data_IF_200860960835
#
_entry.id   IF_200860960835
#
_cell.length_a   1.000
_cell.length_b   1.000
_cell.length_c   1.000
_cell.angle_alpha   90.00
_cell.angle_beta   90.00
_cell.angle_gamma   90.00
#
_symmetry.space_group_name_H-M   'P 1'
#
loop_
_entity.id
_entity.type
_entity.pdbx_description
1 polymer ?
#
# COMPACT_ATOMS: atom_id res chain seq x y z
N UNK A 1 -23.29 14.26 49.84
CA UNK A 1 -24.99 13.08 49.50
C UNK A 1 -24.98 14.52 48.18
N UNK A 2 -24.29 14.32 47.16
CA UNK A 2 -24.47 14.38 45.47
C UNK A 2 -24.09 13.68 45.05
N UNK A 3 -24.20 12.31 45.05
CA UNK A 3 -23.17 11.40 43.90
C UNK A 3 -24.22 10.22 43.74
N UNK A 4 -25.71 10.57 43.64
CA UNK A 4 -26.39 9.19 43.55
C UNK A 4 -27.59 9.40 42.67
N UNK A 5 -27.42 10.69 41.52
CA UNK A 5 -28.46 10.83 41.24
C UNK A 5 -28.15 10.72 39.43
N UNK A 6 -27.28 9.73 39.40
CA UNK A 6 -27.23 9.80 37.60
C UNK A 6 -27.17 8.26 37.14
N UNK A 7 -27.63 7.93 38.05
CA UNK A 7 -27.94 6.12 37.54
C UNK A 7 -29.42 5.59 36.93
N UNK A 8 -30.49 6.90 37.20
CA UNK A 8 -31.80 6.50 36.78
C UNK A 8 -32.62 7.04 35.45
N UNK A 9 -31.47 7.30 34.46
CA UNK A 9 -32.06 7.57 33.47
C UNK A 9 -31.84 7.06 31.96
N UNK A 10 -31.48 5.80 32.00
CA UNK A 10 -30.60 4.60 31.28
C UNK A 10 -31.27 3.53 31.19
N UNK A 11 -33.08 3.15 31.83
CA UNK A 11 -33.68 2.22 31.84
C UNK A 11 -35.25 1.99 31.40
N UNK A 12 -35.29 2.77 29.93
CA UNK A 12 -36.97 3.37 29.75
C UNK A 12 -36.90 3.12 28.56
N UNK A 13 -35.94 2.69 27.47
CA UNK A 13 -36.03 2.68 26.50
C UNK A 13 -36.00 1.32 25.09
N UNK A 14 -36.23 0.45 26.01
CA UNK A 14 -36.01 -0.87 24.91
C UNK A 14 -37.45 -1.65 25.27
N UNK A 15 -39.00 -1.70 24.84
CA UNK A 15 -39.72 -2.20 25.08
C UNK A 15 -40.86 -0.99 24.20
N UNK A 16 -41.02 -1.60 22.91
CA UNK A 16 -42.26 -1.08 21.72
C UNK A 16 -42.10 -1.47 20.60
N UNK A 17 -41.93 -3.02 19.81
CA UNK A 17 -42.03 -2.92 18.51
C UNK A 17 -42.01 -4.51 18.29
N UNK A 18 -43.04 -5.31 18.58
CA UNK A 18 -43.01 -6.55 18.04
C UNK A 18 -44.97 -6.36 17.79
N UNK A 19 -45.31 -6.41 16.53
CA UNK A 19 -46.90 -6.96 16.49
C UNK A 19 -46.62 -6.36 14.24
N UNK A 20 -46.31 -7.73 13.52
CA UNK A 20 -47.50 -8.04 12.67
C UNK A 20 -47.32 -7.50 11.35
N UNK A 21 -46.87 -8.20 10.17
CA UNK A 21 -47.71 -9.17 9.04
C UNK A 21 -47.41 -9.80 8.15
N UNK A 22 -47.44 -10.85 8.28
CA UNK A 22 -46.97 -11.65 7.24
C UNK A 22 -47.81 -11.27 5.53
N UNK A 23 -46.81 -11.30 4.55
CA UNK A 23 -47.10 -11.32 2.98
C UNK A 23 -46.72 -12.23 2.60
N UNK A 24 -46.84 -13.35 1.74
CA UNK A 24 -46.68 -14.35 1.27
C UNK A 24 -46.19 -13.90 -0.47
N UNK A 25 -45.57 -14.65 -1.46
CA UNK A 25 -45.95 -15.30 -2.61
C UNK A 25 -45.09 -13.86 -3.74
N UNK A 26 -44.22 -13.96 -4.92
CA UNK A 26 -44.19 -15.40 -5.90
C UNK A 26 -43.27 -15.14 -6.65
N UNK A 27 -42.88 -16.33 -6.93
CA UNK A 27 -41.59 -16.44 -8.07
C UNK A 27 -42.72 -16.42 -9.31
N UNK A 28 -41.78 -15.65 -10.82
CA UNK A 28 -42.23 -16.56 -11.41
C UNK A 28 -40.75 -17.17 -12.38
N UNK A 29 -41.54 -18.27 -13.07
CA UNK A 29 -40.90 -19.17 -13.52
C UNK A 29 -40.35 -19.11 -14.93
N UNK A 30 -38.89 -19.34 -15.33
CA UNK A 30 -38.15 -20.07 -16.39
C UNK A 30 -38.83 -19.94 -17.75
N UNK A 31 -38.75 -19.58 -18.95
CA UNK A 31 -39.18 -20.96 -19.79
C UNK A 31 -38.05 -21.00 -20.47
N UNK A 32 -37.61 -22.60 -20.94
CA UNK A 32 -36.96 -23.20 -21.56
C UNK A 32 -36.66 -23.10 -23.16
N UNK A 33 -35.62 -23.79 -23.76
CA UNK A 33 -35.03 -24.19 -25.36
C UNK A 33 -35.98 -23.34 -26.47
N UNK A 34 -34.95 -23.37 -27.40
CA UNK A 34 -35.50 -23.97 -28.78
C UNK A 34 -33.62 -23.98 -29.57
N UNK A 35 -33.51 -25.54 -29.94
CA UNK A 35 -32.37 -25.47 -30.64
C UNK A 35 -32.65 -25.78 -32.09
N UNK A 36 -31.44 -25.58 -32.67
CA UNK A 36 -31.30 -25.67 -34.15
C UNK A 36 -30.59 -24.58 -34.95
N UNK A 37 -29.38 -25.42 -35.69
CA UNK A 37 -28.63 -25.88 -36.58
C UNK A 37 -27.16 -25.66 -37.22
N UNK A 38 -26.41 -26.83 -37.54
CA UNK A 38 -25.39 -26.54 -38.04
C UNK A 38 -25.50 -25.92 -39.32
N UNK A 39 -24.32 -25.71 -39.93
CA UNK A 39 -23.41 -25.57 -41.18
C UNK A 39 -22.22 -25.61 -41.42
N UNK A 40 -21.84 -26.61 -41.61
CA UNK A 40 -20.05 -26.42 -41.99
C UNK A 40 -20.00 -26.08 -43.67
N UNK A 41 -19.13 -25.39 -43.92
CA UNK A 41 -18.24 -25.61 -44.78
C UNK A 41 -16.58 -25.21 -44.90
N UNK A 42 -15.99 -26.55 -45.22
CA UNK A 42 -14.92 -26.11 -46.08
C UNK A 42 -13.72 -25.20 -46.39
N UNK A 43 -12.54 -25.62 -46.86
CA UNK A 43 -11.38 -25.43 -47.06
C UNK A 43 -11.45 -25.73 -48.82
N UNK A 44 -10.47 -24.91 -49.35
CA UNK A 44 -9.15 -25.46 -49.39
C UNK A 44 -8.02 -24.62 -49.89
N UNK A 45 -6.61 -25.04 -49.41
CA UNK A 45 -5.36 -25.18 -49.98
C UNK A 45 -5.13 -24.85 -51.13
N UNK A 46 -3.86 -23.49 -51.58
CA UNK A 46 -2.81 -23.99 -52.39
C UNK A 46 -1.66 -23.38 -52.41
N UNK A 47 -0.36 -24.41 -52.36
CA UNK A 47 0.94 -23.73 -52.02
C UNK A 47 1.04 -23.16 -53.83
N UNK A 48 2.52 -22.47 -53.40
CA UNK A 48 3.27 -22.40 -54.65
C UNK A 48 4.64 -22.00 -54.48
N UNK A 49 5.66 -22.42 -54.30
CA UNK A 49 7.35 -22.36 -54.50
C UNK A 49 7.21 -20.89 -55.30
N UNK A 50 8.59 -20.62 -55.12
CA UNK A 50 9.86 -20.63 -56.10
C UNK A 50 10.99 -19.84 -55.71
N UNK A 51 12.15 -20.54 -55.59
CA UNK A 51 13.66 -20.26 -55.39
C UNK A 51 14.58 -19.25 -56.30
N UNK A 52 15.13 -18.10 -55.56
CA UNK A 52 16.33 -18.64 -56.33
C UNK A 52 17.47 -17.50 -55.68
N UNK A 53 18.67 -17.75 -55.13
CA UNK A 53 20.28 -17.68 -55.30
C UNK A 53 20.42 -15.77 -55.65
N UNK A 54 21.36 -15.42 -54.74
CA UNK A 54 22.50 -15.72 -54.96
C UNK A 54 23.26 -14.38 -53.62
N UNK A 55 24.08 -14.90 -52.54
CA UNK A 55 25.74 -13.87 -52.52
C UNK A 55 26.14 -13.18 -51.79
N UNK A 56 26.99 -13.40 -50.75
CA UNK A 56 27.90 -12.80 -50.19
C UNK A 56 28.19 -11.24 -49.60
N UNK A 57 28.17 -11.33 -47.92
CA UNK A 57 29.27 -11.12 -47.79
C UNK A 57 29.54 -10.85 -46.00
N UNK A 58 30.39 -11.71 -45.45
CA UNK A 58 31.08 -12.00 -44.22
C UNK A 58 31.14 -11.27 -43.41
N UNK A 59 30.15 -10.86 -42.55
CA UNK A 59 31.23 -9.86 -40.80
C UNK A 59 30.40 -11.12 -39.96
N UNK A 60 31.78 -11.27 -39.14
CA UNK A 60 31.40 -12.04 -37.99
C UNK A 60 30.88 -10.91 -37.16
N UNK A 61 29.89 -11.30 -36.39
CA UNK A 61 29.90 -10.20 -35.00
C UNK A 61 29.05 -11.31 -33.95
N UNK A 62 30.01 -11.62 -32.99
CA UNK A 62 29.82 -12.62 -31.44
C UNK A 62 28.67 -11.78 -30.56
N UNK A 63 27.95 -12.41 -30.38
CA UNK A 63 26.49 -12.37 -29.37
C UNK A 63 27.40 -11.74 -28.16
N UNK A 64 27.23 -10.52 -27.74
CA UNK A 64 27.17 -10.29 -26.19
C UNK A 64 26.06 -10.61 -25.97
N UNK A 65 26.50 -11.54 -24.82
CA UNK A 65 26.03 -12.08 -23.39
C UNK A 65 25.23 -11.14 -22.87
N UNK A 66 24.00 -10.63 -23.08
CA UNK A 66 23.38 -9.64 -22.15
C UNK A 66 23.17 -10.17 -20.63
N UNK A 67 23.79 -10.39 -19.80
CA UNK A 67 23.86 -10.39 -18.86
C UNK A 67 22.85 -9.16 -18.05
N UNK A 68 21.94 -9.33 -17.89
CA UNK A 68 21.23 -8.34 -16.60
C UNK A 68 21.49 -8.38 -15.84
N UNK A 69 22.52 -6.76 -14.87
CA UNK A 69 23.26 -6.44 -14.22
C UNK A 69 21.96 -6.47 -13.00
N UNK A 70 22.11 -6.77 -11.89
CA UNK A 70 21.69 -6.27 -10.86
C UNK A 70 21.32 -4.73 -10.74
N UNK A 71 20.55 -4.10 -10.32
CA UNK A 71 20.49 -2.67 -10.19
C UNK A 71 21.59 -2.32 -9.23
N UNK A 72 22.87 -1.46 -9.86
CA UNK A 72 23.93 -1.18 -9.14
C UNK A 72 23.70 -0.31 -7.55
N UNK A 73 23.96 -1.15 -6.30
CA UNK A 73 23.91 -0.02 -5.38
C UNK A 73 24.27 1.24 -5.01
N UNK A 74 24.64 2.12 -6.65
CA UNK A 74 24.97 3.22 -6.33
C UNK A 74 24.39 4.61 -6.57
N UNK A 75 22.71 3.96 -6.55
CA UNK A 75 21.90 5.05 -7.12
C UNK A 75 21.00 4.95 -5.82
N UNK A 76 21.17 4.88 -5.06
CA UNK A 76 19.47 4.40 -3.56
C UNK A 76 20.14 5.52 -3.24
N UNK A 77 19.05 6.18 -2.85
CA UNK A 77 19.37 7.48 -1.96
C UNK A 77 19.25 6.77 -0.17
N UNK A 78 18.30 5.73 0.60
CA UNK A 78 18.17 5.52 1.55
C UNK A 78 19.02 4.43 1.88
N UNK A 79 19.89 4.51 3.04
CA UNK A 79 20.60 2.82 3.71
C UNK A 79 20.23 1.75 3.60
N UNK A 80 18.64 1.99 4.20
CA UNK A 80 17.61 0.29 3.99
C UNK A 80 17.43 -0.21 2.75
N UNK A 81 17.72 0.61 1.44
CA UNK A 81 17.27 0.79 0.37
C UNK A 81 15.99 1.61 -0.08
N UNK A 82 15.63 1.34 -1.07
CA UNK A 82 14.29 2.40 -1.70
C UNK A 82 14.02 1.75 -3.49
N UNK A 83 13.29 2.51 -3.69
CA UNK A 83 12.24 1.61 -4.86
C UNK A 83 12.20 3.21 -5.47
N UNK A 84 12.30 3.31 -7.11
CA UNK A 84 12.27 4.18 -8.02
C UNK A 84 10.43 4.41 -8.14
N UNK A 85 10.16 5.50 -7.54
CA UNK A 85 8.17 5.61 -8.17
C UNK A 85 8.59 6.53 -9.47
N UNK A 86 7.09 5.99 -10.27
CA UNK A 86 6.63 6.84 -11.86
C UNK A 86 6.75 8.33 -11.62
N UNK A 87 7.19 8.70 -10.57
CA UNK A 87 7.14 10.25 -10.48
C UNK A 87 8.72 10.45 -10.36
N UNK A 88 9.49 9.96 -10.62
CA UNK A 88 11.22 10.21 -10.35
C UNK A 88 11.20 9.99 -9.09
N UNK A 89 11.01 10.47 -7.81
CA UNK A 89 11.38 10.09 -6.54
C UNK A 89 11.79 9.32 -6.38
N UNK A 90 12.43 8.92 -5.07
CA UNK A 90 13.00 7.21 -4.11
C UNK A 90 12.07 7.39 -2.93
N UNK A 91 11.64 5.99 -2.75
CA UNK A 91 10.94 5.99 -1.69
C UNK A 91 11.36 4.88 -0.78
N UNK A 92 11.50 4.92 0.43
CA UNK A 92 12.26 4.14 1.42
C UNK A 92 11.31 2.71 1.26
N UNK A 93 12.02 1.65 1.32
CA UNK A 93 11.40 0.46 1.58
C UNK A 93 10.15 -0.11 2.58
N UNK A 94 10.91 0.42 4.07
CA UNK A 94 10.23 0.23 5.17
C UNK A 94 10.13 1.83 5.47
N UNK A 95 8.82 2.08 6.16
CA UNK A 95 8.49 3.31 7.25
C UNK A 95 7.88 2.83 8.35
N UNK A 96 7.47 3.93 8.70
CA UNK A 96 6.56 3.88 10.14
C UNK A 96 5.65 4.28 10.22
N UNK A 97 4.26 3.61 10.18
CA UNK A 97 2.61 4.09 10.32
C UNK A 97 2.59 4.60 11.36
N UNK A 98 1.79 5.63 11.65
CA UNK A 98 1.78 6.24 12.90
C UNK A 98 -0.50 6.48 13.00
N UNK A 99 -0.70 5.01 12.33
CA UNK A 99 -2.43 4.98 12.93
C UNK A 99 -2.48 4.62 14.12
N UNK A 100 -3.32 5.64 15.05
CA UNK A 100 -3.90 5.15 16.27
C UNK A 100 -2.89 6.11 17.32
N UNK A 101 -1.38 6.51 16.91
CA UNK A 101 -0.81 7.24 17.98
C UNK A 101 -1.94 8.68 18.46
N UNK A 102 -1.59 8.83 19.14
CA UNK A 102 -2.04 10.65 19.63
C UNK A 102 -0.91 11.29 18.91
N UNK A 103 -1.28 12.92 18.84
CA UNK A 103 -0.59 13.95 18.62
C UNK A 103 1.15 13.71 19.51
N UNK A 104 1.21 13.43 21.00
CA UNK A 104 1.94 13.15 21.57
C UNK A 104 3.35 12.08 21.15
N UNK A 105 2.40 10.97 21.19
CA UNK A 105 3.05 9.87 20.72
C UNK A 105 3.59 9.61 19.61
N UNK A 106 3.09 10.59 18.31
CA UNK A 106 3.29 10.56 17.11
C UNK A 106 4.43 11.09 17.28
N UNK A 107 5.03 12.57 17.94
CA UNK A 107 5.99 13.30 18.22
C UNK A 107 7.26 12.20 18.66
N UNK A 108 7.29 11.51 19.31
CA UNK A 108 7.98 10.76 19.97
C UNK A 108 8.54 9.41 19.14
N UNK A 109 7.76 8.62 19.15
CA UNK A 109 7.41 7.64 17.80
C UNK A 109 8.11 8.00 17.05
N UNK A 110 8.10 9.28 16.02
CA UNK A 110 8.70 9.51 14.30
C UNK A 110 10.20 10.16 15.04
N UNK A 111 10.52 10.69 15.88
CA UNK A 111 11.32 10.96 16.67
C UNK A 111 12.73 9.96 16.80
N UNK A 112 11.84 9.00 17.41
CA UNK A 112 12.53 7.69 17.90
C UNK A 112 12.91 7.56 16.59
N UNK A 113 11.75 6.68 15.64
CA UNK A 113 12.01 6.16 14.43
C UNK A 113 13.11 6.68 13.72
N UNK A 114 13.07 7.99 13.20
CA UNK A 114 14.19 9.00 12.51
C UNK A 114 15.45 8.75 13.30
N UNK A 115 15.82 8.17 14.32
CA UNK A 115 17.32 8.31 15.14
C UNK A 115 17.11 6.72 15.20
N UNK A 116 16.62 5.84 15.04
CA UNK A 116 17.06 4.47 14.73
C UNK A 116 17.24 3.95 13.18
N UNK A 117 17.06 4.97 12.33
CA UNK A 117 17.15 4.86 10.48
C UNK A 117 16.02 4.86 9.89
N UNK A 118 15.23 5.05 10.47
CA UNK A 118 13.74 5.02 9.32
C UNK A 118 13.89 6.65 8.55
N UNK A 119 13.64 6.55 7.07
CA UNK A 119 13.47 7.25 6.42
C UNK A 119 11.57 7.61 5.82
N UNK A 120 10.86 6.84 5.84
CA UNK A 120 9.57 6.91 5.87
C UNK A 120 8.59 7.16 6.89
N UNK A 121 8.01 8.34 6.72
CA UNK A 121 6.81 8.01 8.10
C UNK A 121 5.06 8.32 7.36
N UNK A 122 4.37 7.28 7.42
CA UNK A 122 3.13 7.64 7.25
C UNK A 122 1.95 7.67 8.05
N UNK A 123 0.86 9.07 7.62
CA UNK A 123 0.38 9.48 8.47
C UNK A 123 -0.72 9.91 7.68
N UNK A 124 -2.09 10.43 7.74
CA UNK A 124 -3.30 10.78 7.85
C UNK A 124 -3.83 11.80 8.29
N UNK A 125 -4.71 12.79 6.92
CA UNK A 125 -5.77 13.53 8.36
C UNK A 125 -6.37 12.98 9.13
N UNK A 126 -7.11 11.58 8.75
CA UNK A 126 -7.88 10.75 9.64
C UNK A 126 -7.41 10.46 10.71
N UNK A 127 -6.14 10.43 11.18
CA UNK A 127 -5.51 10.14 11.97
C UNK A 127 -5.20 10.67 13.15
N UNK A 128 -5.13 12.10 12.90
CA UNK A 128 -5.32 13.27 13.56
C UNK A 128 -3.83 13.99 14.30
N UNK A 129 -3.10 13.45 13.76
CA UNK A 129 -1.99 13.57 14.45
C UNK A 129 -0.82 14.12 13.56
N UNK A 130 -1.02 14.52 12.25
CA UNK A 130 0.11 15.27 11.45
C UNK A 130 0.72 16.32 12.27
N UNK A 131 -0.15 16.87 13.06
CA UNK A 131 1.10 17.96 14.00
C UNK A 131 1.70 17.20 14.84
N UNK A 132 1.63 16.12 15.54
CA UNK A 132 2.75 15.15 16.15
C UNK A 132 3.75 14.79 15.72
N UNK A 133 3.36 14.32 13.87
CA UNK A 133 4.14 13.94 13.02
C UNK A 133 5.18 14.50 12.68
N UNK A 134 4.62 15.98 12.41
CA UNK A 134 5.79 16.90 11.97
C UNK A 134 6.55 17.56 12.83
N UNK A 135 5.94 17.38 14.33
CA UNK A 135 7.06 17.75 15.63
C UNK A 135 8.22 16.95 15.66
N UNK A 136 7.81 15.69 15.38
CA UNK A 136 9.36 14.71 16.00
C UNK A 136 9.95 14.80 14.69
N UNK A 137 9.35 14.62 13.51
CA UNK A 137 10.46 15.49 12.09
C UNK A 137 11.27 16.37 12.73
N UNK A 138 10.89 17.68 12.91
CA UNK A 138 11.20 18.63 12.95
C UNK A 138 12.45 18.88 14.13
N UNK A 139 12.15 17.70 15.21
CA UNK A 139 12.90 17.68 16.50
C UNK A 139 14.34 17.01 15.94
N UNK A 140 14.19 16.22 15.21
CA UNK A 140 14.98 15.14 14.56
C UNK A 140 16.18 16.19 13.67
N UNK A 141 15.46 17.44 12.55
CA UNK A 141 16.25 18.28 11.57
C UNK A 141 16.74 19.12 12.52
N UNK A 142 16.41 19.77 14.09
CA UNK A 142 17.02 20.77 14.69
C UNK A 142 18.31 19.98 15.57
N UNK A 143 17.91 18.83 16.18
CA UNK A 143 18.79 17.90 16.21
C UNK A 143 20.20 17.60 15.56
N UNK A 144 20.18 17.65 14.27
CA UNK A 144 21.11 17.44 12.93
C UNK A 144 21.22 15.93 13.18
N UNK A 145 20.11 15.43 13.06
CA UNK A 145 20.41 13.54 12.52
C UNK A 145 19.92 13.51 11.65
N UNK A 146 18.92 14.48 10.95
CA UNK A 146 18.43 14.12 9.26
C UNK A 146 18.26 15.74 8.82
N UNK A 147 18.03 15.82 7.40
CA UNK A 147 17.63 17.14 6.84
C UNK A 147 16.02 16.83 6.54
N UNK A 148 15.39 17.44 6.27
CA UNK A 148 13.84 17.51 5.50
C UNK A 148 14.20 16.56 4.00
N UNK A 149 14.67 16.84 3.22
CA UNK A 149 15.26 15.58 1.93
C UNK A 149 15.44 14.80 2.43
N UNK A 150 16.15 14.00 3.69
CA UNK A 150 16.46 12.74 3.94
C UNK A 150 15.54 11.97 3.85
N UNK A 151 13.77 12.43 4.81
CA UNK A 151 12.76 12.16 5.44
C UNK A 151 11.15 11.78 3.65
N UNK A 152 11.37 10.63 3.44
CA UNK A 152 9.75 10.64 2.82
C UNK A 152 8.87 11.00 3.42
N UNK A 153 7.53 11.96 3.85
CA UNK A 153 6.63 11.44 4.31
C UNK A 153 5.18 11.59 3.34
N UNK A 154 4.52 10.42 3.80
CA UNK A 154 3.27 10.86 3.43
C UNK A 154 2.50 10.88 4.41
N UNK A 155 0.90 11.55 3.47
CA UNK A 155 -0.36 11.52 4.26
C UNK A 155 -1.39 11.47 2.81
N UNK A 156 -2.68 11.35 4.03
CA UNK A 156 -3.91 11.17 2.98
C UNK A 156 -4.86 12.17 3.10
N UNK A 157 -5.78 12.34 2.43
CA UNK A 157 -7.04 13.01 2.36
C UNK A 157 -8.23 12.25 3.23
N UNK A 158 -8.94 12.24 3.86
CA UNK A 158 -10.22 11.50 4.10
C UNK A 158 -11.34 11.81 3.28
N UNK A 159 -11.91 11.06 3.48
CA UNK A 159 -13.41 11.21 2.62
C UNK A 159 -13.84 12.27 3.33
N UNK A 160 -14.11 12.87 4.32
CA UNK A 160 -15.03 14.49 4.61
C UNK A 160 -14.32 15.46 4.40
N UNK A 161 -13.49 15.53 3.90
CA UNK A 161 -12.25 16.20 2.76
C UNK A 161 -13.03 16.56 1.57
N UNK A 162 -13.23 15.61 0.73
CA UNK A 162 -13.23 15.50 -0.53
C UNK A 162 -14.40 16.45 -1.31
N UNK A 163 -15.39 17.52 -0.80
CA UNK A 163 -15.73 18.34 -1.04
C UNK A 163 -14.57 19.71 -1.56
N UNK A 164 -13.62 19.90 -0.54
CA UNK A 164 -12.62 20.99 -0.25
C UNK A 164 -11.51 20.50 -0.54
N UNK A 165 -10.51 19.28 -1.59
CA UNK A 165 -9.58 19.56 -1.74
C UNK A 165 -8.17 19.69 -1.60
N UNK A 166 -8.55 21.00 -2.55
CA UNK A 166 -7.06 22.16 -2.65
C UNK A 166 -6.71 22.62 -0.77
N UNK A 167 -8.18 22.93 -0.51
CA UNK A 167 -7.73 23.80 1.37
C UNK A 167 -7.32 22.29 1.84
N UNK A 168 -7.76 21.16 1.35
CA UNK A 168 -7.42 20.31 2.30
C UNK A 168 -5.75 20.09 2.64
N UNK A 169 -5.12 19.75 1.29
CA UNK A 169 -4.06 19.58 0.79
C UNK A 169 -3.22 20.70 1.57
N UNK A 170 -3.20 21.64 1.67
CA UNK A 170 -2.52 22.98 1.72
C UNK A 170 -2.82 23.08 3.82
N UNK A 171 -3.64 22.17 4.76
CA UNK A 171 -4.15 22.65 5.42
C UNK A 171 -3.31 21.31 5.83
N UNK A 172 -2.81 20.15 5.75
CA UNK A 172 -1.88 19.19 6.09
C UNK A 172 -0.50 19.33 5.61
N UNK A 173 -0.06 20.12 5.02
CA UNK A 173 1.47 20.75 4.94
C UNK A 173 1.70 21.66 6.07
N UNK A 174 0.72 22.53 6.61
CA UNK A 174 0.42 23.48 7.83
C UNK A 174 0.59 22.69 8.76
N UNK A 175 -0.40 21.66 9.04
CA UNK A 175 -0.40 20.23 9.79
C UNK A 175 1.12 20.03 10.25
N UNK A 176 1.12 19.77 9.53
CA UNK A 176 2.68 18.83 9.06
C UNK A 176 3.90 19.54 9.56
N UNK A 177 4.16 21.28 9.08
CA UNK A 177 4.92 22.35 9.25
C UNK A 177 6.06 22.47 8.06
N UNK A 178 5.44 21.62 6.94
CA UNK A 178 6.22 21.22 6.11
C UNK A 178 6.23 22.17 4.11
N UNK A 179 7.08 22.49 3.74
CA UNK A 179 6.93 23.58 2.99
C UNK A 179 6.40 22.15 1.34
N UNK A 180 6.90 21.17 1.41
CA UNK A 180 5.96 19.84 0.62
C UNK A 180 5.91 18.57 1.34
N UNK A 181 5.03 17.81 0.44
CA UNK A 181 4.45 16.59 1.27
C UNK A 181 5.50 15.59 0.12
N UNK A 182 6.20 14.58 0.60
CA UNK A 182 6.34 13.52 -0.28
C UNK A 182 5.71 12.62 -1.51
N UNK A 183 4.40 12.15 -0.33
CA UNK A 183 2.70 11.43 -0.82
C UNK A 183 2.29 11.85 -0.58
N UNK A 184 0.94 12.12 -1.17
CA UNK A 184 0.03 12.27 -0.51
C UNK A 184 -1.42 11.37 -1.46
N UNK A 185 -2.02 10.99 -0.96
CA UNK A 185 -3.11 9.64 -1.23
C UNK A 185 -4.17 10.46 -1.16
N UNK A 186 -5.12 9.41 -1.61
CA UNK A 186 -6.91 9.48 -1.56
C UNK A 186 -6.75 8.22 -0.61
N UNK A 187 -7.68 8.61 0.60
CA UNK A 187 -7.31 7.84 1.77
C UNK A 187 -8.30 6.05 1.07
N UNK A 188 -9.34 6.50 0.72
CA UNK A 188 -10.07 5.36 0.29
C UNK A 188 -11.05 6.02 -0.81
N UNK A 189 -11.72 5.17 -1.62
CA UNK A 189 -12.56 5.11 -2.42
C UNK A 189 -13.80 6.06 -1.75
N UNK A 190 -14.50 6.79 -3.10
CA UNK A 190 -15.99 7.58 -2.67
C UNK A 190 -16.53 8.23 -3.28
N UNK A 191 -17.16 9.45 -2.92
CA UNK A 191 -18.27 10.35 -3.84
C UNK A 191 -17.17 11.22 -4.11
N UNK A 192 -16.57 11.56 -5.64
CA UNK A 192 -15.83 12.36 -5.66
C UNK A 192 -14.34 12.82 -5.75
N UNK A 193 -13.94 11.39 -5.40
CA UNK A 193 -12.21 10.72 -5.41
C UNK A 193 -11.96 11.15 -6.92
N UNK A 194 -12.47 11.36 -7.76
CA UNK A 194 -11.66 11.37 -9.39
C UNK A 194 -11.57 13.19 -8.91
N UNK A 195 -12.25 14.08 -8.76
CA UNK A 195 -11.85 15.08 -8.42
C UNK A 195 -11.00 15.57 -7.23
N UNK A 196 -10.78 14.97 -6.63
CA UNK A 196 -9.84 14.73 -4.90
C UNK A 196 -8.14 14.50 -6.28
N UNK A 197 -8.21 13.71 -6.94
CA UNK A 197 -7.17 12.97 -7.61
C UNK A 197 -6.84 13.98 -8.42
N UNK A 198 -7.74 14.83 -9.26
CA UNK A 198 -7.12 15.97 -9.60
C UNK A 198 -6.56 17.40 -9.26
N UNK A 199 -7.27 16.77 -8.24
CA UNK A 199 -6.40 18.42 -7.26
C UNK A 199 -5.09 17.88 -6.55
N UNK A 200 -5.00 16.85 -6.46
CA UNK A 200 -3.53 16.20 -6.09
C UNK A 200 -2.81 16.52 -7.12
N UNK A 201 -3.10 16.04 -8.34
CA UNK A 201 -2.38 16.44 -9.28
C UNK A 201 -1.80 17.89 -9.63
N UNK A 202 -2.86 19.00 -9.72
CA UNK A 202 -3.03 20.32 -9.46
C UNK A 202 -1.68 20.63 -8.26
N UNK A 203 -1.66 19.92 -6.95
CA UNK A 203 -0.94 19.96 -5.89
C UNK A 203 0.73 19.62 -6.24
N UNK A 204 0.74 18.56 -6.84
CA UNK A 204 1.95 18.32 -7.85
C UNK A 204 2.67 19.67 -8.32
N UNK A 205 1.83 20.18 -9.52
CA UNK A 205 2.04 21.48 -10.08
C UNK A 205 2.55 22.61 -9.44
N UNK A 206 1.51 22.48 -8.36
CA UNK A 206 2.32 23.87 -7.43
C UNK A 206 3.52 23.22 -6.40
N UNK A 207 3.78 22.44 -7.13
CA UNK A 207 5.18 21.79 -5.79
C UNK A 207 4.90 21.54 -4.52
N UNK A 208 3.27 21.75 -4.08
CA UNK A 208 3.34 21.36 -2.47
C UNK A 208 3.15 19.46 -2.13
N UNK A 209 2.97 18.90 -3.49
CA UNK A 209 3.19 17.13 -3.11
C UNK A 209 3.95 16.86 -4.13
N UNK A 210 4.95 16.07 -4.18
CA UNK A 210 6.30 15.19 -4.85
C UNK A 210 5.51 14.32 -5.88
N UNK A 211 4.68 13.13 -5.30
CA UNK A 211 3.90 11.94 -5.90
C UNK A 211 2.65 12.17 -5.11
N UNK A 212 1.84 11.39 -5.67
CA UNK A 212 0.36 11.38 -5.63
C UNK A 212 0.24 9.49 -5.88
N UNK A 213 -1.21 9.12 -4.90
CA UNK A 213 -1.22 7.47 -5.17
C UNK A 213 -2.87 7.96 -4.73
N UNK A 214 -3.47 6.23 -4.31
CA UNK A 214 -4.56 5.96 -3.98
C UNK A 214 -4.47 4.64 -2.75
N UNK A 215 -5.74 5.15 -1.59
CA UNK A 215 -5.69 3.88 -0.60
C UNK A 215 -6.61 3.25 -0.76
N UNK A 216 -6.96 1.90 -0.63
CA UNK A 216 -8.14 1.02 -0.28
C UNK A 216 -8.86 0.82 -1.89
N UNK A 217 -7.92 0.69 -3.06
CA UNK A 217 -8.25 0.29 -4.33
C UNK A 217 -7.38 -0.93 -4.44
N UNK A 218 -8.73 -2.06 -4.66
CA UNK A 218 -8.20 -3.42 -4.70
C UNK A 218 -8.21 -3.96 -6.09
N UNK A 219 -8.72 -3.29 -6.73
CA UNK A 219 -9.12 -4.23 -8.57
C UNK A 219 -7.95 -3.10 -9.52
N UNK A 220 -7.98 -3.96 -10.51
CA UNK A 220 -7.17 -3.18 -11.61
C UNK A 220 -8.17 -2.20 -12.13
N UNK A 221 -10.02 -2.24 -12.75
CA UNK A 221 -10.55 -1.20 -13.13
C UNK A 221 -10.75 -0.35 -12.21
N UNK A 222 -10.77 -0.15 -10.63
CA UNK A 222 -10.48 1.15 -9.93
C UNK A 222 -9.32 1.99 -10.06
N UNK A 223 -8.21 1.07 -9.92
CA UNK A 223 -6.94 2.11 -10.38
C UNK A 223 -6.81 2.38 -12.22
N UNK A 224 -7.46 2.31 -13.30
CA UNK A 224 -7.78 2.54 -14.38
C UNK A 224 -8.77 3.53 -13.80
N UNK A 225 -9.63 3.83 -13.39
CA UNK A 225 -10.30 4.81 -13.43
C UNK A 225 -10.20 6.26 -12.84
N UNK A 226 -8.64 5.67 -11.46
CA UNK A 226 -8.04 7.17 -10.59
C UNK A 226 -7.04 7.38 -11.86
N UNK A 227 -6.65 6.81 -12.90
CA UNK A 227 -5.49 6.60 -13.34
C UNK A 227 -5.88 8.07 -14.31
N UNK A 228 -6.87 7.59 -15.25
CA UNK A 228 -7.85 8.45 -16.47
C UNK A 228 -8.48 9.66 -15.92
N UNK A 229 -8.12 9.95 -14.46
CA UNK A 229 -8.71 11.05 -13.54
C UNK A 229 -8.05 12.02 -13.91
N UNK A 230 -6.73 11.86 -13.96
CA UNK A 230 -5.92 13.35 -14.24
C UNK A 230 -4.44 12.70 -15.16
N UNK A 231 -3.58 13.83 -15.79
CA UNK A 231 -2.79 13.46 -16.09
C UNK A 231 -1.72 12.64 -15.56
N UNK A 232 -1.52 12.47 -14.34
CA UNK A 232 -0.65 11.89 -13.46
C UNK A 232 -1.22 10.34 -13.18
N UNK A 233 -0.16 9.09 -13.55
CA UNK A 233 -0.36 7.80 -13.13
C UNK A 233 -0.32 8.02 -11.35
N UNK A 234 -1.00 6.94 -10.53
CA UNK A 234 -0.66 6.67 -9.34
C UNK A 234 0.73 6.15 -8.90
N UNK A 235 1.49 6.72 -8.31
CA UNK A 235 2.71 6.25 -7.99
C UNK A 235 2.73 5.36 -6.91
N UNK A 236 1.81 5.49 -6.47
CA UNK A 236 1.64 4.43 -4.86
C UNK A 236 0.18 3.67 -4.94
N UNK A 237 -0.03 2.58 -4.47
CA UNK A 237 -1.50 1.81 -4.06
C UNK A 237 -1.60 1.17 -2.74
N UNK A 238 -1.66 1.68 -1.66
CA UNK A 238 -1.52 1.72 -0.48
C UNK A 238 -2.89 0.86 0.34
N UNK A 239 -2.77 -0.35 0.56
CA UNK A 239 -3.53 -1.63 0.67
C UNK A 239 -3.14 -1.95 1.87
N UNK A 240 -4.61 -2.72 2.11
CA UNK A 240 -3.98 -3.67 3.77
C UNK A 240 -3.06 -5.22 2.79
N UNK A 241 -2.15 -5.39 3.37
CA UNK A 241 -1.21 -6.41 2.94
C UNK A 241 -0.67 -7.28 3.77
N UNK A 242 -0.70 -8.25 4.12
CA UNK A 242 -0.01 -9.38 4.97
C UNK A 242 -0.22 -10.70 4.61
N UNK A 243 0.08 -12.10 5.97
CA UNK A 243 0.64 -12.78 5.21
C UNK A 243 -0.53 -13.97 4.64
N UNK A 244 -1.69 -13.19 4.77
CA UNK A 244 -3.49 -13.79 4.78
C UNK A 244 -4.17 -13.07 3.81
N UNK A 245 -3.74 -11.90 2.77
CA UNK A 245 -3.72 -10.56 1.73
C UNK A 245 -2.57 -10.58 1.10
N UNK A 246 -2.47 -11.05 -0.08
CA UNK A 246 -1.03 -10.60 -0.49
C UNK A 246 -1.07 -9.44 -1.46
N UNK A 247 -2.86 -9.59 -2.14
CA UNK A 247 -2.77 -8.55 -3.24
C UNK A 247 -1.42 -8.69 -4.75
N UNK A 248 -1.05 -10.02 -4.69
CA UNK A 248 -0.16 -10.54 -5.87
C UNK A 248 -1.03 -9.91 -6.90
N UNK A 249 -1.95 -10.31 -7.76
CA UNK A 249 -2.49 -9.86 -9.21
C UNK A 249 -2.64 -8.67 -8.73
N UNK A 250 -2.86 -8.02 -8.00
CA UNK A 250 -3.04 -6.41 -8.56
C UNK A 250 -1.43 -5.79 -8.79
N UNK A 251 -0.78 -6.46 -7.56
CA UNK A 251 0.85 -5.69 -7.70
C UNK A 251 1.14 -6.27 -9.02
N UNK A 252 1.10 -7.51 -9.79
CA UNK A 252 1.33 -8.34 -11.23
C UNK A 252 0.52 -6.95 -12.16
N UNK A 253 -0.59 -6.51 -12.12
CA UNK A 253 -1.24 -5.41 -12.95
C UNK A 253 -0.19 -4.15 -12.44
N UNK A 254 0.00 -3.91 -11.49
CA UNK A 254 0.79 -2.46 -11.69
C UNK A 254 1.76 -2.23 -11.66
N UNK A 255 2.84 -3.59 -11.98
CA UNK A 255 3.91 -3.50 -12.27
C UNK A 255 4.36 -2.50 -13.91
N UNK A 256 2.99 -3.02 -14.89
CA UNK A 256 3.61 -1.75 -16.14
C UNK A 256 3.41 -0.33 -16.11
N UNK A 257 2.91 0.14 -15.18
CA UNK A 257 2.99 1.39 -14.73
C UNK A 257 4.14 1.89 -14.02
N UNK A 258 4.83 1.14 -13.81
CA UNK A 258 5.64 1.02 -11.85
C UNK A 258 5.03 1.87 -10.87
N UNK A 259 3.80 1.39 -10.72
CA UNK A 259 3.51 1.72 -9.56
C UNK A 259 3.27 0.51 -8.35
N UNK A 260 3.87 0.73 -6.86
CA UNK A 260 4.25 0.30 -6.15
C UNK A 260 3.30 0.08 -5.10
N UNK A 261 2.89 -1.16 -4.43
CA UNK A 261 2.41 -1.27 -3.21
C UNK A 261 2.84 -1.28 -2.21
N UNK A 262 2.14 -0.25 -1.57
CA UNK A 262 2.46 -0.27 0.08
C UNK A 262 1.58 -0.82 1.30
N UNK A 263 2.27 -1.70 1.94
CA UNK A 263 1.21 -2.72 2.69
C UNK A 263 1.02 -1.57 4.47
N UNK A 264 -0.28 -1.49 4.63
CA UNK A 264 -0.67 -1.34 5.81
C UNK A 264 -1.18 -2.52 6.41
N UNK A 265 -1.51 -2.73 7.50
CA UNK A 265 -1.33 -3.84 8.39
C UNK A 265 -0.40 -4.87 7.93
N UNK A 266 0.70 -4.68 7.65
CA UNK A 266 1.67 -5.77 7.24
C UNK A 266 2.03 -6.57 8.04
N UNK A 267 1.44 -6.87 9.34
CA UNK A 267 1.69 -7.83 10.63
C UNK A 267 0.29 -8.07 11.10
N UNK A 268 -0.58 -7.79 10.24
CA UNK A 268 -2.14 -8.47 10.46
C UNK A 268 -2.77 -7.54 11.50
N UNK A 269 -2.30 -6.27 11.64
CA UNK A 269 -3.06 -5.29 12.21
C UNK A 269 -4.02 -5.41 13.94
N UNK A 270 -5.03 -4.94 13.69
CA UNK A 270 -5.89 -5.30 15.03
C UNK A 270 -6.39 -6.91 15.25
N UNK A 271 -5.51 -7.38 16.55
CA UNK A 271 -6.70 -8.88 16.56
C UNK A 271 -6.37 -9.55 16.23
N UNK A 272 -5.44 -9.38 14.68
CA UNK A 272 -5.01 -10.79 13.88
C UNK A 272 -3.58 -10.73 13.86
N UNK A 273 -2.38 -9.74 14.97
CA UNK A 273 -1.46 -10.24 14.62
C UNK A 273 -1.11 -11.74 15.27
N UNK A 274 -1.69 -11.74 16.13
CA UNK A 274 -1.16 -13.20 16.92
C UNK A 274 -1.06 -14.28 16.31
N UNK A 275 -2.47 -14.87 15.57
CA UNK A 275 -2.45 -15.63 14.33
C UNK A 275 -1.27 -15.77 13.83
N UNK A 276 -0.76 -14.20 13.05
CA UNK A 276 0.12 -14.69 12.16
C UNK A 276 1.63 -14.63 12.79
N UNK A 277 1.68 -14.66 14.02
CA UNK A 277 3.22 -14.34 14.93
C UNK A 277 3.43 -15.68 15.49
N UNK A 278 2.35 -16.54 15.07
CA UNK A 278 2.41 -17.96 15.60
C UNK A 278 2.08 -19.20 14.83
N UNK A 279 1.85 -18.44 13.29
CA UNK A 279 2.03 -19.82 12.02
C UNK A 279 3.17 -20.19 12.30
N UNK A 280 3.05 -21.62 12.15
CA UNK A 280 3.87 -22.65 12.07
C UNK A 280 4.98 -22.40 11.65
N UNK A 281 4.60 -22.12 10.02
CA UNK A 281 5.95 -21.51 9.04
C UNK A 281 6.74 -20.65 8.83
N UNK A 282 6.48 -19.33 9.90
CA UNK A 282 6.91 -18.63 10.29
C UNK A 282 7.81 -18.48 11.46
N UNK A 283 7.02 -19.15 12.10
CA UNK A 283 7.83 -19.64 13.98
C UNK A 283 9.12 -20.48 13.29
N UNK A 284 9.03 -21.67 12.74
CA UNK A 284 10.19 -22.15 11.74
C UNK A 284 11.22 -21.59 11.12
N UNK A 285 11.04 -20.63 10.51
CA UNK A 285 11.23 -19.75 9.68
C UNK A 285 12.43 -18.66 10.50
N UNK A 286 11.69 -18.14 11.70
CA UNK A 286 12.33 -17.18 12.52
C UNK A 286 13.24 -17.78 13.71
N UNK A 287 13.38 -19.11 13.80
CA UNK A 287 13.87 -19.92 14.58
C UNK A 287 14.97 -20.42 13.75
N UNK A 288 15.28 -20.21 12.24
CA UNK A 288 16.12 -20.89 11.24
C UNK A 288 17.34 -19.54 11.53
N UNK A 289 16.56 -18.48 10.84
CA UNK A 289 17.25 -17.31 10.75
C UNK A 289 17.80 -16.31 11.79
N UNK A 290 17.36 -17.00 13.42
CA UNK A 290 17.51 -16.26 14.80
C UNK A 290 17.13 -14.93 14.86
N UNK A 291 15.63 -14.92 14.10
CA UNK A 291 14.94 -13.25 13.99
C UNK A 291 13.83 -14.02 14.59
N UNK A 292 12.64 -12.82 15.04
CA UNK A 292 11.38 -12.58 15.37
C UNK A 292 10.50 -12.82 14.19
N UNK A 293 9.24 -13.70 14.75
CA UNK A 293 7.84 -13.52 13.71
C UNK A 293 8.05 -12.15 12.95
N UNK A 294 7.34 -11.14 13.59
CA UNK A 294 7.84 -9.27 12.65
C UNK A 294 8.46 -9.53 11.82
N UNK A 295 9.72 -9.74 12.34
CA UNK A 295 11.23 -9.76 11.12
C UNK A 295 10.73 -10.52 10.21
N UNK A 296 10.62 -11.58 10.61
CA UNK A 296 10.29 -12.57 8.64
C UNK A 296 9.46 -11.83 8.18
N UNK A 297 8.18 -11.73 8.99
CA UNK A 297 7.23 -11.06 8.18
C UNK A 297 7.26 -9.80 7.04
N UNK A 298 7.90 -8.95 7.74
CA UNK A 298 8.57 -7.47 7.03
C UNK A 298 9.85 -7.74 5.95
N UNK A 299 10.41 -8.88 6.31
CA UNK A 299 11.62 -9.28 5.00
C UNK A 299 10.94 -9.59 4.14
N UNK A 300 10.02 -10.33 4.38
CA UNK A 300 9.23 -11.28 3.45
C UNK A 300 8.72 -10.02 2.71
N UNK A 301 7.66 -9.16 3.30
CA UNK A 301 7.41 -8.17 2.50
C UNK A 301 8.32 -7.56 1.24
N UNK A 302 9.30 -6.71 1.83
CA UNK A 302 10.01 -5.92 1.48
C UNK A 302 11.33 -6.99 0.41
N UNK A 303 11.16 -8.08 0.93
CA UNK A 303 12.23 -8.89 -0.40
C UNK A 303 10.75 -9.42 -1.50
N UNK A 304 9.62 -9.09 -1.46
CA UNK A 304 8.77 -9.45 -2.64
C UNK A 304 8.35 -8.21 -3.29
N UNK A 305 9.06 -6.98 -2.90
CA UNK A 305 9.30 -5.78 -3.49
C UNK A 305 7.68 -4.80 -2.81
N UNK A 306 7.25 -5.28 -1.50
CA UNK A 306 6.32 -4.41 -1.17
C UNK A 306 7.18 -3.29 -0.57
N UNK A 307 6.72 -1.94 -0.23
CA UNK A 307 6.90 -1.26 0.93
C UNK A 307 6.29 -1.80 2.27
N UNK A 308 6.54 -1.48 3.02
CA UNK A 308 6.31 -1.93 4.33
C UNK A 308 5.89 -1.05 5.20
N UNK A 309 5.08 -0.99 6.42
CA UNK A 309 4.68 0.58 6.93
C UNK A 309 3.92 -0.02 8.59
N UNK A 310 4.54 -0.82 9.56
CA UNK A 310 4.33 -1.12 10.15
C UNK A 310 3.71 0.21 11.57
N UNK A 311 3.09 0.40 12.34
CA UNK A 311 3.10 0.68 13.45
C UNK A 311 3.24 0.36 15.06
N UNK A 312 3.87 1.22 15.39
CA UNK A 312 3.85 0.89 17.08
C UNK A 312 4.40 2.34 18.01
N UNK A 313 3.25 2.24 19.19
CA UNK A 313 4.15 3.05 19.94
C UNK A 313 5.12 2.48 21.01
N UNK A 314 5.82 1.40 20.83
CA UNK A 314 6.67 0.94 21.60
C UNK A 314 7.60 0.49 20.76
N UNK A 315 8.73 1.53 21.53
CA UNK A 315 10.35 1.76 20.67
C UNK A 315 10.89 0.54 20.57
N UNK A 316 11.23 -0.46 21.55
CA UNK A 316 11.49 -1.65 20.61
C UNK A 316 10.98 -2.44 20.13
N UNK A 317 10.18 -2.35 19.50
CA UNK A 317 9.32 -3.20 18.67
C UNK A 317 9.63 -1.88 17.14
N UNK A 318 9.75 -0.58 17.23
CA UNK A 318 9.93 0.54 16.51
C UNK A 318 11.53 -0.13 16.14
N UNK A 319 12.32 -0.25 17.20
CA UNK A 319 13.70 -1.03 16.95
C UNK A 319 14.40 -2.22 15.96
N UNK A 320 13.45 -3.07 16.95
CA UNK A 320 12.94 -4.38 16.44
C UNK A 320 12.40 -4.69 14.51
N UNK A 321 11.76 -3.75 14.47
CA UNK A 321 11.04 -3.74 13.04
C UNK A 321 11.67 -3.61 12.14
N UNK A 322 13.03 -2.58 12.46
CA UNK A 322 14.26 -1.83 11.70
C UNK A 322 15.27 -2.91 11.12
N UNK A 323 15.71 -4.12 12.21
CA UNK A 323 16.50 -4.57 12.17
C UNK A 323 16.15 -6.24 11.67
N UNK A 324 16.18 -5.80 9.99
CA UNK A 324 15.45 -6.79 9.37
C UNK A 324 16.61 -6.96 7.77
N UNK A 325 17.77 -6.15 7.81
CA UNK A 325 18.34 -6.06 6.32
C UNK A 325 19.65 -6.59 6.39
N UNK A 326 19.74 -7.59 7.58
CA UNK A 326 21.18 -7.96 7.63
C UNK A 326 21.14 -9.84 7.60
N UNK A 327 19.41 -10.07 6.97
CA UNK A 327 19.72 -11.11 6.11
C UNK A 327 18.87 -11.31 5.28
N UNK A 328 18.48 -12.16 4.54
CA UNK A 328 17.47 -12.92 3.56
C UNK A 328 16.89 -13.92 3.82
N UNK A 329 15.84 -14.00 3.06
CA UNK A 329 14.81 -15.24 2.72
C UNK A 329 15.10 -16.26 1.84
N UNK A 330 15.51 -17.47 1.86
CA UNK A 330 15.79 -18.46 0.81
C UNK A 330 14.74 -18.48 -0.63
N UNK A 331 14.69 -18.40 -1.50
CA UNK A 331 13.67 -18.70 -2.79
C UNK A 331 12.62 -19.84 -2.34
N UNK A 332 12.36 -20.86 -1.37
CA UNK A 332 11.90 -21.90 -1.13
C UNK A 332 11.33 -20.83 0.28
N UNK A 333 11.82 -20.22 0.88
CA UNK A 333 10.96 -19.38 2.15
C UNK A 333 10.35 -18.45 1.41
N UNK A 334 10.69 -17.98 0.75
CA UNK A 334 9.84 -16.92 0.33
C UNK A 334 8.63 -17.55 -0.30
N UNK A 335 8.83 -18.69 -1.07
CA UNK A 335 7.64 -19.66 -1.67
C UNK A 335 6.78 -20.43 -0.78
N UNK A 336 7.18 -21.03 0.64
CA UNK A 336 6.52 -21.46 1.45
C UNK A 336 5.33 -20.05 1.98
N UNK A 337 5.99 -19.02 2.19
CA UNK A 337 5.18 -17.59 3.19
C UNK A 337 4.19 -17.70 2.13
N UNK A 338 4.51 -17.21 0.45
CA UNK A 338 3.70 -16.73 -0.60
C UNK A 338 2.22 -17.26 -0.74
N UNK A 339 2.55 -18.83 -0.25
CA UNK A 339 1.31 -20.47 0.43
C UNK A 339 0.78 -19.71 1.37
N UNK A 340 1.03 -19.04 2.13
CA UNK A 340 -0.03 -18.67 3.70
C UNK A 340 -1.23 -17.75 2.69
N UNK A 341 -1.31 -17.11 1.38
CA UNK A 341 -2.04 -16.32 1.24
C UNK A 341 -3.24 -16.68 1.21
N UNK A 342 -4.66 -16.47 1.75
CA UNK A 342 -5.40 -16.89 1.83
C UNK A 342 -6.94 -16.35 0.74
N UNK A 343 -6.20 -15.40 0.82
CA UNK A 343 -7.06 -14.07 -0.15
C UNK A 343 -8.23 -13.31 0.92
N UNK A 344 -7.58 -12.99 2.30
CA UNK A 344 -8.81 -12.95 3.39
C UNK A 344 -8.62 -11.53 3.88
N UNK A 345 -9.15 -10.65 3.67
CA UNK A 345 -8.92 -8.98 4.30
C UNK A 345 -9.78 -8.94 5.67
N UNK A 346 -9.00 -8.64 6.76
CA UNK A 346 -9.28 -8.39 7.83
C UNK A 346 -10.18 -6.90 7.93
N UNK A 347 -10.07 -6.13 6.73
CA UNK A 347 -10.97 -4.50 7.26
C UNK A 347 -11.37 -4.13 5.76
N UNK A 348 -12.75 -3.90 5.88
CA UNK A 348 -13.97 -3.90 4.64
C UNK A 348 -14.12 -1.80 4.39
N UNK A 349 -12.82 -1.44 4.18
CA UNK A 349 -12.53 0.07 4.04
C UNK A 349 -12.72 0.00 2.13
#
# INVERSE_FOLDING_TARGET
MIRQLFYLVLILCVFALTACSSHEQAEPKTPADTQSEQTQTSHPTEETENQTDTNHSNTENTPSDGSESAPQEDNMKYAIGDVALNSGYRMPVLGLGTWTLSDDEAEDCVYFAIKTGYRLIDTAQYYGNEKGVGKGLKRAIDDGIVKREDVFVTSKIMPGNYSSPDDSIDESAKKLGLDYIDLMLIHQSGAHDEQVYQALAKAVKRGIVRSIGISNYYTSNEFERMKNAADIVPAVVQNENHLYYQNTDLKAYLKQYNTVVESWYPLGGRGHTKEQFQNETIVRIAEKHHKTAPQIILRYQIQSGYIAIPGSSNHDHIAENYDIFDFELTDDEMQEILNLDKGIRYENW
#
